data_IF_281346860379
#
_entry.id   IF_281346860379
#
_cell.length_a   1.000
_cell.length_b   1.000
_cell.length_c   1.000
_cell.angle_alpha   90.00
_cell.angle_beta   90.00
_cell.angle_gamma   90.00
#
_symmetry.space_group_name_H-M   'P 1'
#
loop_
_entity.id
_entity.type
_entity.pdbx_description
1 polymer ?
#
# COMPACT_ATOMS: atom_id res chain seq x y z
N UNK A 1 -8.66 -6.61 17.97
CA UNK A 1 -8.95 -7.45 16.52
C UNK A 1 -9.09 -6.37 15.63
N UNK A 2 -8.22 -6.22 14.60
CA UNK A 2 -8.05 -5.16 13.67
C UNK A 2 -9.09 -5.65 12.66
N UNK A 3 -10.17 -4.70 11.90
CA UNK A 3 -10.34 -4.66 10.46
C UNK A 3 -10.03 -3.75 9.67
N UNK A 4 -9.11 -4.47 8.27
CA UNK A 4 -9.11 -2.90 7.48
C UNK A 4 -8.99 -3.57 5.88
N UNK A 5 -9.82 -2.52 5.00
CA UNK A 5 -10.66 -2.45 4.01
C UNK A 5 -9.33 -1.97 2.56
N UNK A 6 -8.99 -2.59 1.72
CA UNK A 6 -8.38 -2.01 0.61
C UNK A 6 -9.04 -1.26 -0.12
N UNK A 7 -8.95 -0.37 -1.04
CA UNK A 7 -9.91 -0.19 -2.50
C UNK A 7 -8.55 0.51 -3.63
N UNK A 8 -7.87 0.09 -4.51
CA UNK A 8 -6.77 0.01 -5.40
C UNK A 8 -6.82 -0.72 -6.35
N UNK A 9 -5.77 -0.86 -7.06
CA UNK A 9 -5.38 -2.16 -8.30
C UNK A 9 -4.43 -2.69 -8.06
N UNK A 10 -3.23 -2.91 -8.55
CA UNK A 10 -2.54 -3.50 -8.48
C UNK A 10 -1.17 -3.30 -7.87
N UNK A 11 -0.69 -2.04 -7.50
CA UNK A 11 -0.13 -1.52 -6.62
C UNK A 11 -0.93 -1.84 -5.11
N UNK A 12 -1.93 -2.09 -5.12
CA UNK A 12 -2.77 -2.52 -3.81
C UNK A 12 -2.50 -4.23 -3.59
N UNK A 13 -2.79 -4.90 -5.04
CA UNK A 13 -3.14 -6.20 -4.77
C UNK A 13 -1.89 -7.25 -4.91
N UNK A 14 -0.56 -6.34 -5.59
CA UNK A 14 0.57 -7.56 -6.01
C UNK A 14 1.13 -7.59 -4.65
N UNK A 15 1.94 -9.22 -5.17
CA UNK A 15 2.62 -9.76 -3.93
C UNK A 15 1.55 -9.91 -3.00
N UNK A 16 0.46 -10.34 -2.92
CA UNK A 16 -0.79 -10.45 -1.79
C UNK A 16 -0.57 -9.03 -0.63
N UNK A 17 -0.11 -7.73 -0.53
CA UNK A 17 0.33 -7.06 0.10
C UNK A 17 -0.76 -7.04 1.21
N UNK A 18 -1.69 -7.04 0.75
CA UNK A 18 -2.78 -6.78 2.18
C UNK A 18 -2.55 -7.83 3.44
N UNK A 19 -2.45 -9.07 2.87
CA UNK A 19 -2.09 -10.22 3.69
C UNK A 19 -0.62 -10.10 4.02
N UNK A 20 0.52 -9.32 3.36
CA UNK A 20 1.55 -9.09 4.28
C UNK A 20 1.70 -7.92 5.32
N UNK A 21 0.77 -7.00 4.82
CA UNK A 21 0.28 -5.93 5.54
C UNK A 21 -0.16 -6.70 7.22
N UNK A 22 -1.43 -7.68 6.75
CA UNK A 22 -1.93 -8.65 7.82
C UNK A 22 -0.94 -9.09 9.00
N UNK A 23 -0.14 -9.97 8.47
CA UNK A 23 0.76 -10.89 9.33
C UNK A 23 2.23 -9.86 10.18
N UNK A 24 2.40 -8.48 9.67
CA UNK A 24 2.76 -7.66 10.42
C UNK A 24 2.32 -6.86 11.15
N UNK A 25 1.09 -6.46 10.83
CA UNK A 25 -0.09 -6.16 12.16
C UNK A 25 0.24 -6.67 12.96
N UNK A 26 -0.01 -8.29 12.51
CA UNK A 26 -0.59 -9.64 13.88
C UNK A 26 1.07 -9.84 14.40
N UNK A 27 2.03 -9.81 14.20
CA UNK A 27 3.61 -9.88 14.64
C UNK A 27 3.68 -8.61 15.07
N UNK A 28 3.26 -7.39 15.17
CA UNK A 28 3.81 -6.15 15.46
C UNK A 28 3.14 -5.79 17.21
N UNK A 29 1.61 -6.31 17.06
CA UNK A 29 0.74 -5.94 17.98
C UNK A 29 0.70 -7.20 18.73
N UNK A 30 0.49 -8.42 18.55
CA UNK A 30 0.25 -9.73 18.89
C UNK A 30 -1.34 -9.92 18.56
N UNK A 31 -2.15 -8.90 18.44
CA UNK A 31 -3.82 -8.84 18.23
C UNK A 31 -4.03 -9.93 16.96
N UNK A 32 -5.07 -10.36 16.38
CA UNK A 32 -5.79 -10.69 15.50
C UNK A 32 -5.83 -9.65 14.72
N UNK A 33 -5.34 -9.58 13.04
CA UNK A 33 -6.47 -8.48 11.99
C UNK A 33 -6.56 -9.51 11.15
N UNK A 34 -7.57 -8.92 10.36
CA UNK A 34 -8.33 -9.11 8.72
C UNK A 34 -8.37 -8.30 8.04
N UNK A 35 -7.92 -8.94 6.81
CA UNK A 35 -7.96 -8.09 5.22
C UNK A 35 -8.45 -7.89 4.96
N UNK A 36 -9.22 -7.26 3.88
CA UNK A 36 -10.29 -7.15 2.67
C UNK A 36 -10.01 -6.28 1.32
N UNK A 37 -10.06 -6.35 0.38
CA UNK A 37 -9.76 -5.64 -0.71
C UNK A 37 -10.94 -5.37 -1.91
N UNK A 38 -10.79 -4.30 -2.74
CA UNK A 38 -11.60 -4.46 -3.38
C UNK A 38 -10.82 -3.53 -4.55
N UNK A 39 -9.74 -4.17 -5.54
CA UNK A 39 -8.46 -4.08 -5.88
C UNK A 39 -8.59 -4.14 -6.97
N UNK A 40 -8.84 -4.27 -8.04
CA UNK A 40 -9.03 -4.26 -9.52
C UNK A 40 -7.98 -3.84 -10.72
N UNK A 41 -7.46 -4.77 -11.76
CA UNK A 41 -5.92 -4.36 -12.67
C UNK A 41 -6.61 -2.91 -13.32
N UNK A 42 -5.24 -2.28 -13.50
CA UNK A 42 -5.33 -0.93 -13.72
C UNK A 42 -7.00 0.10 -13.72
N UNK A 43 -7.19 -0.17 -12.31
CA UNK A 43 -8.41 0.75 -11.95
C UNK A 43 -8.80 2.34 -11.43
N UNK A 44 -8.94 3.07 -11.59
CA UNK A 44 -8.79 4.51 -10.61
C UNK A 44 -9.75 4.60 -10.05
N UNK A 45 -9.73 5.39 -9.13
CA UNK A 45 -11.10 5.43 -7.94
C UNK A 45 -12.71 5.39 -8.85
N UNK A 46 -11.89 6.45 -9.76
CA UNK A 46 -12.97 7.19 -10.82
C UNK A 46 -13.91 5.60 -10.96
N UNK A 47 -13.44 4.48 -11.95
CA UNK A 47 -13.89 3.65 -12.25
C UNK A 47 -14.52 2.90 -10.93
N UNK A 48 -14.02 2.70 -9.33
CA UNK A 48 -14.69 2.03 -8.51
C UNK A 48 -16.33 2.72 -7.72
N UNK A 49 -16.14 4.14 -8.22
CA UNK A 49 -17.37 4.80 -8.07
C UNK A 49 -18.32 5.16 -9.14
N UNK A 50 -17.76 4.63 -10.34
CA UNK A 50 -18.65 4.77 -11.80
C UNK A 50 -19.24 3.23 -11.79
N UNK A 51 -19.10 2.35 -12.01
CA UNK A 51 -18.84 0.87 -12.09
C UNK A 51 -18.97 -0.13 -11.36
N UNK A 52 -17.94 -0.38 -10.39
CA UNK A 52 -18.38 -0.85 -8.94
C UNK A 52 -18.93 -0.52 -7.52
N UNK A 53 -19.64 0.88 -7.64
CA UNK A 53 -19.61 1.97 -6.70
C UNK A 53 -20.93 1.14 -5.24
N UNK A 54 -21.41 0.31 -6.04
CA UNK A 54 -22.24 -0.93 -5.13
C UNK A 54 -21.68 -2.24 -4.22
N UNK A 55 -20.45 -2.40 -4.84
CA UNK A 55 -19.76 -3.16 -3.80
C UNK A 55 -18.64 -2.23 -2.63
N UNK A 56 -18.34 -0.98 -3.35
CA UNK A 56 -17.49 -0.18 -2.71
C UNK A 56 -18.19 0.32 -1.17
N UNK A 57 -19.51 0.96 -1.84
CA UNK A 57 -20.03 1.14 -1.01
C UNK A 57 -21.51 0.59 -0.05
N UNK A 58 -20.84 -0.29 -0.28
CA UNK A 58 -22.00 -1.65 0.59
C UNK A 58 -20.38 -2.12 1.63
N UNK A 59 -19.44 -2.22 1.26
CA UNK A 59 -18.13 -2.88 2.04
C UNK A 59 -18.01 -2.00 3.34
N UNK A 60 -17.78 -0.35 2.74
CA UNK A 60 -17.58 0.54 3.46
C UNK A 60 -18.93 0.49 4.89
N UNK A 61 -19.95 0.99 4.37
CA UNK A 61 -20.70 1.05 5.28
C UNK A 61 -21.72 0.04 6.13
N UNK A 62 -21.20 -0.83 5.74
CA UNK A 62 -21.87 -2.80 6.33
C UNK A 62 -20.79 -3.55 6.77
N UNK A 63 -18.95 -3.08 6.30
CA UNK A 63 -18.43 -4.11 6.64
C UNK A 63 -17.60 -4.05 8.30
N UNK A 64 -17.91 -2.89 8.91
CA UNK A 64 -17.53 -3.14 10.00
C UNK A 64 -16.06 -2.59 10.33
N UNK A 65 -15.33 -1.89 9.39
CA UNK A 65 -13.99 -1.77 9.34
C UNK A 65 -13.52 -0.68 10.80
N UNK A 66 -11.90 -0.76 10.66
CA UNK A 66 -11.92 0.06 11.68
C UNK A 66 -10.91 0.73 11.03
N UNK A 67 -10.27 0.43 9.67
CA UNK A 67 -9.46 1.22 8.62
C UNK A 67 -9.81 1.13 7.47
N UNK A 68 -10.03 1.90 6.82
CA UNK A 68 -10.18 1.77 4.92
C UNK A 68 -8.93 2.75 4.05
N UNK A 69 -7.70 2.01 4.02
CA UNK A 69 -6.98 2.01 2.95
C UNK A 69 -7.18 2.60 1.24
N UNK A 70 -6.65 3.83 0.78
CA UNK A 70 -7.45 4.35 -0.10
C UNK A 70 -6.20 4.86 -1.25
N UNK A 71 -6.12 3.71 -2.04
CA UNK A 71 -5.07 3.90 -3.18
C UNK A 71 -5.74 4.33 -4.67
N UNK A 72 -5.40 5.30 -5.18
CA UNK A 72 -5.78 5.81 -6.58
C UNK A 72 -4.33 5.24 -7.67
N UNK A 73 -4.86 5.38 -8.97
CA UNK A 73 -3.89 4.99 -9.91
C UNK A 73 -3.06 6.14 -9.95
N UNK A 74 -1.42 5.67 -10.08
CA UNK A 74 -0.09 6.30 -9.91
C UNK A 74 0.30 6.26 -11.36
N UNK A 75 0.36 5.59 -12.22
CA UNK A 75 1.17 5.94 -14.14
C UNK A 75 -0.09 5.24 -14.81
N UNK A 76 -0.65 6.28 -15.31
CA UNK A 76 -0.22 7.86 -15.12
C UNK A 76 -1.52 8.59 -14.11
N UNK A 77 -1.15 9.10 -12.89
CA UNK A 77 -2.15 9.59 -12.28
C UNK A 77 -3.17 10.47 -13.03
N UNK A 78 -4.61 10.21 -12.44
CA UNK A 78 -5.67 10.88 -12.83
C UNK A 78 -5.40 12.69 -12.48
N UNK A 79 -6.45 13.36 -13.30
CA UNK A 79 -6.40 14.29 -13.40
C UNK A 79 -6.92 14.51 -11.53
N UNK A 80 -6.24 15.72 -11.29
CA UNK A 80 -6.37 16.10 -9.51
C UNK A 80 -7.85 16.51 -9.55
N UNK A 81 -8.44 16.98 -9.85
CA UNK A 81 -10.15 16.83 -9.51
C UNK A 81 -10.59 16.21 -9.48
N UNK A 82 -10.37 14.34 -10.48
CA UNK A 82 -10.91 13.36 -10.25
C UNK A 82 -10.50 12.91 -8.77
N UNK A 83 -9.46 12.88 -8.48
CA UNK A 83 -8.66 12.28 -7.55
C UNK A 83 -9.59 12.63 -5.85
N UNK A 84 -9.17 13.96 -6.15
CA UNK A 84 -9.86 14.88 -5.47
C UNK A 84 -11.30 14.48 -5.02
N UNK A 85 -12.26 14.45 -5.90
CA UNK A 85 -13.23 14.10 -6.19
C UNK A 85 -13.91 12.66 -5.40
N UNK A 86 -13.09 11.51 -5.98
CA UNK A 86 -13.20 10.29 -5.38
C UNK A 86 -12.60 9.93 -4.24
N UNK A 87 -11.77 10.51 -3.42
CA UNK A 87 -11.57 10.43 -2.21
C UNK A 87 -12.31 11.27 -1.31
N UNK A 88 -12.81 12.01 -1.83
CA UNK A 88 -14.10 12.68 -0.78
C UNK A 88 -14.85 12.09 -0.75
N UNK A 89 -15.88 11.40 -1.39
CA UNK A 89 -17.01 10.16 -1.44
C UNK A 89 -16.63 9.54 -1.06
N UNK A 90 -15.27 8.68 -0.67
CA UNK A 90 -14.44 7.49 -0.42
C UNK A 90 -14.76 7.84 1.06
N UNK A 91 -13.74 8.84 1.41
CA UNK A 91 -14.04 9.47 2.83
C UNK A 91 -14.84 9.66 3.58
N UNK A 92 -15.94 10.07 3.05
CA UNK A 92 -17.14 10.75 3.71
C UNK A 92 -17.88 9.70 3.91
N UNK A 93 -18.04 8.33 2.94
CA UNK A 93 -18.48 7.08 3.53
C UNK A 93 -18.04 6.15 4.38
N UNK A 94 -16.52 6.40 4.66
CA UNK A 94 -16.01 6.17 5.45
C UNK A 94 -16.37 6.70 7.06
N UNK A 95 -16.25 7.79 7.04
CA UNK A 95 -16.78 8.71 8.49
C UNK A 95 -17.93 8.32 8.56
N UNK A 96 -18.79 8.66 8.10
CA UNK A 96 -20.48 7.87 7.89
C UNK A 96 -20.46 6.14 8.63
N UNK A 97 -19.68 5.48 8.37
CA UNK A 97 -19.56 4.11 8.50
C UNK A 97 -18.63 4.04 10.36
N UNK A 98 -17.81 5.18 10.81
CA UNK A 98 -16.77 5.03 11.63
C UNK A 98 -15.64 4.70 11.43
N UNK A 99 -15.38 4.44 10.34
CA UNK A 99 -14.19 4.04 9.95
C UNK A 99 -13.20 4.85 9.50
N UNK A 100 -11.82 4.73 9.67
CA UNK A 100 -10.92 5.93 9.65
C UNK A 100 -9.89 5.43 8.26
N UNK A 101 -10.38 6.44 7.41
CA UNK A 101 -9.78 6.52 6.25
C UNK A 101 -8.10 6.41 6.22
N UNK A 102 -7.28 6.00 5.33
CA UNK A 102 -6.08 6.18 5.08
C UNK A 102 -5.70 6.36 3.78
N UNK A 103 -5.04 7.21 3.11
CA UNK A 103 -4.98 7.36 2.05
C UNK A 103 -3.15 7.07 1.72
N UNK A 104 -3.27 6.24 0.48
CA UNK A 104 -1.73 5.00 0.38
C UNK A 104 -1.48 6.61 -0.67
N UNK A 105 -0.02 6.87 -0.23
CA UNK A 105 0.23 7.90 -1.34
C UNK A 105 1.92 7.20 -1.97
N UNK A 106 1.00 6.60 -3.18
CA UNK A 106 1.83 5.79 -4.09
C UNK A 106 3.28 6.47 -4.23
N UNK A 107 3.98 5.80 -5.20
CA UNK A 107 5.30 5.93 -5.56
C UNK A 107 5.33 6.14 -7.03
N UNK A 108 6.48 6.71 -7.16
CA UNK A 108 6.89 7.08 -9.02
C UNK A 108 7.54 6.12 -9.71
N UNK A 109 7.03 5.83 -10.68
CA UNK A 109 7.43 5.31 -11.88
C UNK A 109 9.15 5.09 -11.81
N UNK A 110 9.86 4.34 -12.32
CA UNK A 110 11.33 4.58 -11.93
C UNK A 110 12.30 5.32 -13.47
N UNK A 111 10.91 5.50 -14.47
CA UNK A 111 11.36 6.00 -15.61
C UNK A 111 11.10 7.60 -15.34
N UNK A 112 10.08 8.14 -13.87
CA UNK A 112 10.06 9.41 -14.30
C UNK A 112 10.02 9.72 -12.70
N UNK A 113 11.48 9.44 -11.61
CA UNK A 113 11.61 10.33 -10.32
C UNK A 113 10.88 11.55 -10.05
N UNK A 114 10.96 12.06 -11.16
CA UNK A 114 10.71 13.73 -11.06
C UNK A 114 8.99 13.75 -10.55
N UNK A 115 8.23 12.84 -10.89
CA UNK A 115 6.80 12.74 -10.65
C UNK A 115 6.79 12.70 -9.47
N UNK A 116 7.09 12.51 -8.16
CA UNK A 116 7.21 12.06 -6.70
C UNK A 116 6.50 12.95 -5.80
N UNK A 117 7.74 13.92 -6.41
CA UNK A 117 7.39 15.60 -5.36
C UNK A 117 5.58 16.36 -6.19
N UNK A 118 5.44 15.79 -6.66
CA UNK A 118 3.98 16.25 -7.18
C UNK A 118 2.70 15.42 -6.44
N UNK A 119 2.74 13.77 -6.78
CA UNK A 119 2.00 12.86 -5.94
C UNK A 119 2.52 13.57 -4.63
N UNK A 120 3.59 13.65 -3.17
CA UNK A 120 3.58 14.21 -1.95
C UNK A 120 2.73 15.30 -2.09
N UNK A 121 2.74 16.14 -2.98
CA UNK A 121 1.79 17.89 -2.49
C UNK A 121 0.81 17.25 -2.53
N UNK A 122 0.39 16.14 -3.59
CA UNK A 122 -1.50 15.89 -4.10
C UNK A 122 -2.04 15.25 -2.53
N UNK A 123 -1.41 14.64 -2.14
CA UNK A 123 -1.95 13.36 -1.04
C UNK A 123 -1.57 14.13 0.19
N UNK A 124 -0.80 14.99 0.28
CA UNK A 124 -0.67 15.74 2.01
C UNK A 124 -1.67 17.00 1.90
N UNK A 125 -1.96 17.37 0.80
CA UNK A 125 -3.06 18.45 0.51
C UNK A 125 -4.61 17.46 0.62
N UNK A 126 -4.54 16.52 0.45
CA UNK A 126 -5.76 15.72 0.35
C UNK A 126 -5.96 15.63 1.90
N UNK A 127 -5.22 14.76 2.27
CA UNK A 127 -5.07 14.47 3.77
C UNK A 127 -5.29 15.53 4.82
N UNK A 128 -4.65 16.57 4.74
CA UNK A 128 -4.62 17.86 5.15
C UNK A 128 -6.25 18.52 5.23
N UNK A 129 -6.98 18.47 4.45
CA UNK A 129 -7.96 19.14 3.88
C UNK A 129 -9.17 18.41 4.73
N UNK A 130 -9.27 17.01 3.89
CA UNK A 130 -10.25 16.26 4.59
C UNK A 130 -10.07 15.31 6.02
N UNK A 131 -9.27 15.93 6.96
CA UNK A 131 -8.58 14.54 8.05
C UNK A 131 -8.45 13.59 7.90
N UNK A 132 -7.97 12.97 6.69
CA UNK A 132 -7.66 11.97 6.56
C UNK A 132 -6.08 11.27 7.65
N UNK A 133 -6.09 10.07 7.76
CA UNK A 133 -4.68 9.37 7.71
C UNK A 133 -4.29 9.17 6.55
N UNK A 134 -2.57 9.62 6.58
CA UNK A 134 -1.21 9.62 5.48
C UNK A 134 -0.69 8.67 5.43
N UNK A 135 -0.33 7.52 4.45
CA UNK A 135 0.62 6.69 4.72
C UNK A 135 1.19 7.22 3.61
N UNK A 136 2.40 7.88 4.05
CA UNK A 136 3.57 8.20 3.18
C UNK A 136 4.25 7.42 2.20
N UNK A 137 3.99 6.51 1.77
CA UNK A 137 4.86 5.42 1.37
C UNK A 137 5.61 5.85 0.31
N UNK A 138 5.36 6.83 -0.93
CA UNK A 138 6.01 7.46 -1.92
C UNK A 138 7.13 8.49 -1.18
N UNK A 139 7.26 8.87 -0.08
CA UNK A 139 8.67 9.78 0.22
C UNK A 139 9.23 8.35 1.35
N UNK A 140 8.97 7.84 1.78
CA UNK A 140 9.40 6.69 2.47
C UNK A 140 10.34 6.04 1.01
N UNK A 141 9.58 5.62 -0.14
CA UNK A 141 10.16 4.92 -0.83
C UNK A 141 11.28 5.34 -1.58
N UNK A 142 11.30 6.95 -1.65
CA UNK A 142 12.49 7.70 -1.94
C UNK A 142 13.67 8.31 -1.25
N UNK A 143 13.43 7.60 0.53
CA UNK A 143 14.20 7.65 1.09
C UNK A 143 15.19 6.43 1.04
N UNK A 144 13.92 5.47 0.80
CA UNK A 144 14.49 3.90 0.59
C UNK A 144 15.92 3.49 -0.81
N UNK A 145 15.47 4.41 -1.91
CA UNK A 145 16.10 4.34 -2.93
C UNK A 145 17.04 5.04 -3.09
N UNK A 146 17.33 5.86 -2.21
CA UNK A 146 18.89 6.20 -1.83
C UNK A 146 19.24 5.36 -0.90
N UNK A 147 19.46 5.03 0.36
CA UNK A 147 19.89 4.48 1.21
C UNK A 147 20.15 2.69 0.35
N UNK A 148 19.31 2.63 -0.47
CA UNK A 148 19.52 0.68 -1.17
C UNK A 148 20.34 0.80 -2.11
N UNK A 149 20.41 1.15 -2.70
CA UNK A 149 21.08 1.87 -4.31
C UNK A 149 22.27 1.01 -4.26
N UNK A 150 23.39 0.69 -3.23
CA UNK A 150 24.32 0.30 -3.56
C UNK A 150 24.03 -1.46 -3.50
N UNK A 151 23.09 -2.17 -2.86
CA UNK A 151 22.17 -3.56 -2.67
C UNK A 151 21.64 -4.02 -4.00
N UNK A 152 22.16 -5.11 -4.36
CA UNK A 152 21.94 -5.39 -5.92
C UNK A 152 20.60 -6.88 -5.57
N UNK A 153 20.39 -7.23 -4.40
CA UNK A 153 18.97 -7.85 -3.63
C UNK A 153 18.03 -6.67 -3.67
N UNK A 154 18.56 -5.74 -3.51
CA UNK A 154 17.15 -4.46 -2.68
C UNK A 154 16.35 -3.70 -3.49
N UNK A 155 16.29 -3.77 -5.11
CA UNK A 155 15.33 -3.24 -5.81
C UNK A 155 14.00 -3.43 -5.48
N UNK A 156 13.56 -2.13 -5.15
CA UNK A 156 11.84 -1.95 -4.56
C UNK A 156 11.05 -2.12 -5.80
N UNK A 157 11.59 -2.00 -7.38
CA UNK A 157 10.49 -1.53 -8.41
C UNK A 157 10.71 -3.43 -9.07
N UNK A 158 9.72 -4.05 -8.99
CA UNK A 158 9.62 -5.00 -10.19
C UNK A 158 10.04 -4.94 -11.67
N UNK A 159 10.17 -5.52 -12.41
CA UNK A 159 11.35 -5.68 -13.64
C UNK A 159 10.49 -4.85 -14.56
N UNK A 160 9.54 -3.90 -14.44
CA UNK A 160 8.32 -3.21 -15.10
C UNK A 160 8.81 -1.79 -15.20
N UNK A 161 9.83 -1.71 -13.90
CA UNK A 161 10.22 -0.28 -12.97
C UNK A 161 8.73 0.29 -12.53
N UNK A 162 7.48 0.37 -12.69
CA UNK A 162 6.54 0.39 -12.06
C UNK A 162 5.72 -0.15 -10.62
N UNK A 163 5.65 -1.57 -10.98
CA UNK A 163 5.08 -2.37 -9.64
C UNK A 163 6.21 -2.71 -8.44
N UNK A 164 5.67 -2.94 -7.58
CA UNK A 164 6.85 -3.12 -6.86
C UNK A 164 7.15 -4.71 -6.23
N UNK A 165 8.02 -4.71 -6.02
CA UNK A 165 8.88 -5.81 -6.14
C UNK A 165 8.55 -6.38 -4.85
N UNK A 166 8.63 -8.00 -4.13
CA UNK A 166 8.51 -7.94 -3.14
C UNK A 166 9.64 -7.19 -1.66
N UNK A 167 10.77 -6.18 -2.25
CA UNK A 167 11.07 -5.76 -0.93
C UNK A 167 10.14 -4.41 -1.27
N UNK A 168 9.59 -3.85 -2.24
CA UNK A 168 8.96 -3.05 -2.00
C UNK A 168 7.44 -2.97 -1.56
N UNK A 169 6.53 -4.00 -1.37
CA UNK A 169 5.82 -4.44 -1.16
C UNK A 169 6.14 -4.71 0.71
N UNK A 170 7.34 -5.34 0.60
CA UNK A 170 7.44 -5.36 2.50
C UNK A 170 7.68 -3.69 3.09
N UNK A 171 8.06 -2.85 2.34
CA UNK A 171 8.40 -1.52 2.70
C UNK A 171 6.86 -0.64 2.54
N UNK A 172 5.97 -0.90 1.31
CA UNK A 172 4.28 -0.54 1.82
C UNK A 172 3.98 -0.70 2.80
N UNK A 173 3.76 -2.14 3.35
CA UNK A 173 3.62 -3.10 4.44
C UNK A 173 3.93 -1.92 5.61
N UNK A 174 5.61 -1.95 5.91
CA UNK A 174 6.04 -1.47 6.99
C UNK A 174 5.33 -0.04 7.04
N UNK A 175 5.33 0.93 6.07
CA UNK A 175 3.95 1.84 6.20
C UNK A 175 3.16 1.92 6.78
N UNK A 176 2.42 1.46 6.68
CA UNK A 176 0.57 1.19 6.23
C UNK A 176 0.91 0.33 8.08
N UNK A 177 1.82 -0.41 8.24
CA UNK A 177 1.68 -1.06 10.17
C UNK A 177 1.96 0.14 11.00
N UNK A 178 2.87 1.05 10.50
CA UNK A 178 3.05 2.05 11.50
C UNK A 178 2.15 2.96 11.33
N UNK A 179 1.51 3.66 10.26
CA UNK A 179 0.09 4.75 10.32
C UNK A 179 -1.20 3.50 10.94
N UNK A 180 -1.23 2.56 10.83
CA UNK A 180 -2.55 1.26 11.53
C UNK A 180 -2.29 1.39 13.13
N UNK A 181 -0.86 1.18 13.03
CA UNK A 181 -0.60 0.62 15.01
C UNK A 181 -0.25 1.75 15.87
N UNK A 182 0.65 2.41 14.96
CA UNK A 182 1.65 3.66 16.10
C UNK A 182 2.75 3.13 15.81
N UNK A 183 3.14 2.15 15.59
CA UNK A 183 4.59 1.18 15.56
C UNK A 183 5.29 0.91 14.56
N UNK A 184 6.09 0.99 14.59
CA UNK A 184 7.07 -0.01 13.24
C UNK A 184 6.72 -1.66 13.63
N UNK A 185 6.97 -2.46 12.46
CA UNK A 185 7.10 -3.98 12.66
C UNK A 185 8.21 -4.31 13.09
N UNK A 186 8.38 -5.48 13.98
CA UNK A 186 9.91 -6.11 14.65
C UNK A 186 11.04 -6.08 13.61
N UNK A 187 12.25 -5.44 14.38
CA UNK A 187 13.26 -6.17 12.82
C UNK A 187 13.99 -7.33 12.47
N UNK A 188 13.27 -7.80 13.49
CA UNK A 188 12.98 -9.50 12.95
C UNK A 188 11.91 -10.29 12.28
N UNK A 189 11.20 -9.28 12.01
CA UNK A 189 10.11 -9.53 10.88
C UNK A 189 10.68 -9.52 9.36
N UNK A 190 11.48 -10.69 8.68
CA UNK A 190 11.79 -10.72 7.29
C UNK A 190 11.18 -11.27 6.36
N UNK A 191 9.57 -11.32 6.44
CA UNK A 191 8.76 -12.29 5.51
C UNK A 191 8.13 -11.30 5.23
N UNK A 192 8.22 -11.87 3.21
CA UNK A 192 7.86 -10.88 2.26
C UNK A 192 7.40 -12.00 1.53
N UNK A 193 6.80 -11.39 0.61
CA UNK A 193 5.76 -12.13 -0.74
C UNK A 193 6.30 -11.75 -2.13
N UNK A 194 6.91 -12.89 -2.84
CA UNK A 194 7.69 -12.84 -4.54
C UNK A 194 6.58 -13.36 -5.40
N UNK A 195 5.58 -13.14 -5.69
CA UNK A 195 5.34 -14.12 -6.78
C UNK A 195 5.64 -14.46 -8.23
N UNK A 196 7.17 -13.80 -8.30
CA UNK A 196 7.77 -14.58 -9.50
C UNK A 196 8.32 -15.92 -9.12
N UNK A 197 8.69 -16.32 -8.10
CA UNK A 197 9.38 -17.47 -7.33
C UNK A 197 8.32 -18.51 -7.87
N UNK A 198 8.53 -19.94 -8.11
CA UNK A 198 10.20 -20.18 -9.25
C UNK A 198 9.97 -19.33 -10.91
N UNK A 199 8.92 -19.22 -11.05
CA UNK A 199 9.07 -18.97 -12.48
C UNK A 199 8.96 -17.72 -13.34
N UNK A 200 9.52 -16.88 -12.96
CA UNK A 200 9.85 -15.48 -13.23
C UNK A 200 9.17 -14.63 -14.02
N UNK A 201 7.53 -15.14 -13.65
CA UNK A 201 6.30 -14.64 -14.32
C UNK A 201 5.47 -14.45 -13.63
N UNK A 202 4.80 -13.46 -13.29
CA UNK A 202 3.55 -12.79 -12.28
C UNK A 202 1.77 -13.35 -12.67
N UNK A 203 1.91 -13.87 -14.16
CA UNK A 203 0.23 -14.77 -14.60
C UNK A 203 0.33 -16.06 -13.73
N UNK A 204 1.38 -16.64 -13.15
CA UNK A 204 0.79 -17.75 -12.69
C UNK A 204 1.22 -17.52 -10.78
N UNK A 205 0.40 -16.72 -10.28
CA UNK A 205 0.28 -16.19 -8.89
C UNK A 205 -0.31 -17.79 -8.25
N UNK A 206 0.72 -18.24 -7.15
CA UNK A 206 0.60 -19.89 -6.40
C UNK A 206 -0.97 -19.55 -5.80
N UNK A 207 -2.26 -21.08 -5.67
CA UNK A 207 -2.74 -21.18 -4.85
C UNK A 207 -2.19 -21.13 -3.17
N UNK A 208 -0.96 -21.46 -2.96
CA UNK A 208 -0.63 -21.52 -1.40
C UNK A 208 0.44 -20.46 -1.40
N UNK A 209 0.38 -19.19 -0.80
CA UNK A 209 1.01 -18.03 -0.72
C UNK A 209 2.42 -18.56 0.13
N UNK A 210 2.82 -19.45 0.40
CA UNK A 210 3.91 -20.16 1.60
C UNK A 210 4.48 -20.30 0.83
N UNK A 211 4.27 -21.25 -1.07
CA UNK A 211 5.19 -21.45 -1.68
C UNK A 211 6.06 -19.78 -2.45
N UNK A 212 5.17 -18.72 -2.29
CA UNK A 212 6.33 -17.18 -3.05
C UNK A 212 6.78 -16.63 -1.61
N UNK A 213 6.78 -17.56 -0.62
CA UNK A 213 7.51 -16.63 0.93
C UNK A 213 8.58 -16.75 0.38
N UNK A 214 9.33 -15.43 0.36
CA UNK A 214 11.07 -15.40 0.85
C UNK A 214 11.22 -14.76 2.14
N UNK A 215 12.58 -14.59 2.37
CA UNK A 215 13.31 -13.99 3.53
C UNK A 215 13.79 -12.71 3.25
N UNK A 216 13.48 -11.51 3.28
CA UNK A 216 14.61 -10.35 3.52
C UNK A 216 15.55 -10.09 3.77
N UNK A 217 17.27 -10.07 3.26
CA UNK A 217 18.40 -9.26 4.26
C UNK A 217 18.20 -8.83 5.48
N UNK A 218 18.72 -8.79 6.34
CA UNK A 218 18.52 -8.07 7.84
C UNK A 218 18.28 -6.59 7.46
N UNK A 219 19.54 -6.09 6.49
CA UNK A 219 20.36 -5.03 6.37
C UNK A 219 19.39 -4.07 5.59
N UNK A 220 18.47 -5.03 4.44
CA UNK A 220 17.21 -4.34 4.01
C UNK A 220 16.30 -4.24 4.91
N UNK A 221 16.02 -4.92 5.64
CA UNK A 221 14.72 -4.41 6.11
C UNK A 221 15.05 -2.91 7.39
N UNK A 222 16.56 -3.44 7.28
CA UNK A 222 17.24 -2.29 9.05
C UNK A 222 16.97 -1.01 8.20
N UNK A 223 16.94 -1.11 7.26
CA UNK A 223 17.19 0.47 6.07
C UNK A 223 15.98 0.87 5.62
N UNK A 224 14.66 0.03 5.83
CA UNK A 224 13.44 0.49 5.47
C UNK A 224 12.98 0.84 6.53
N UNK A 225 12.95 0.43 7.80
CA UNK A 225 12.53 1.09 8.73
C UNK A 225 13.23 2.21 8.96
N UNK A 226 14.57 2.59 9.28
CA UNK A 226 15.08 3.67 9.53
C UNK A 226 14.32 4.97 8.55
N UNK A 227 14.05 4.45 7.43
CA UNK A 227 13.59 5.34 6.34
C UNK A 227 12.08 5.42 6.69
N UNK A 228 11.44 4.63 7.38
CA UNK A 228 9.94 4.77 7.92
C UNK A 228 9.74 5.69 8.96
N UNK A 229 10.56 6.03 10.12
CA UNK A 229 10.76 6.54 10.83
C UNK A 229 11.05 7.81 10.96
N UNK A 230 11.65 8.62 10.19
CA UNK A 230 12.02 9.64 9.76
C UNK A 230 10.44 10.67 9.61
N UNK A 231 9.00 10.07 9.30
CA UNK A 231 7.87 10.70 9.17
C UNK A 231 6.66 10.68 9.79
#
# INVERSE_FOLDING_TARGET
>A
MKKVLFIGNSHTYMNDMPELTRRMIEDTTGESCEVFMLAYSARPLKWHLEEEYFAVRFNILHGGYDYCVIQEQAHPMPPEKDTIRCMDRIIKLCKEAGTTPILFETWAEKAKPENQAEMNRRYRAIAEQQGALLAPIGEVWECALNVLSDMSEADLYYRDGAHASAVGDYLVATVLTKVITGKLPKEDFLTAFDFSLPDDEWLNVKENVEEETTCLPREVVQAIRDCAELD
#
